data_IF_844224231336
#
_entry.id   IF_844224231336
#
_cell.length_a   1.000
_cell.length_b   1.000
_cell.length_c   1.000
_cell.angle_alpha   90.00
_cell.angle_beta   90.00
_cell.angle_gamma   90.00
#
_symmetry.space_group_name_H-M   'P 1'
#
loop_
_entity.id
_entity.type
_entity.pdbx_description
1 polymer ?
#
# COMPACT_ATOMS: atom_id res chain seq x y z
N UNK A 1 15.17 15.53 -11.11
CA UNK A 1 14.65 14.86 -10.54
C UNK A 1 13.30 15.67 -10.31
N UNK A 2 12.17 15.96 -10.43
CA UNK A 2 10.89 16.51 -10.14
C UNK A 2 10.27 15.48 -8.59
N UNK A 3 10.72 16.03 -7.61
CA UNK A 3 9.99 15.04 -6.46
C UNK A 3 8.69 15.53 -6.69
N UNK A 4 7.50 14.99 -6.19
CA UNK A 4 6.07 15.04 -5.78
C UNK A 4 6.03 16.54 -4.97
N UNK A 5 5.29 17.24 -4.73
CA UNK A 5 5.15 18.77 -4.36
C UNK A 5 4.73 17.98 -2.75
N UNK A 6 4.16 17.40 -2.76
CA UNK A 6 3.37 17.03 -1.26
C UNK A 6 4.27 15.58 -0.75
N UNK A 7 4.31 15.86 1.24
CA UNK A 7 5.07 15.00 1.67
C UNK A 7 3.77 13.29 1.52
N UNK A 8 4.53 12.52 1.54
CA UNK A 8 3.98 10.92 1.77
C UNK A 8 4.84 10.08 2.46
N UNK A 9 4.17 9.24 3.08
CA UNK A 9 5.12 7.62 3.44
C UNK A 9 4.62 6.94 2.27
N UNK A 10 5.72 5.82 2.18
CA UNK A 10 6.10 4.87 1.56
C UNK A 10 6.42 3.71 1.90
N UNK A 11 5.56 2.38 1.50
CA UNK A 11 5.91 1.26 2.16
C UNK A 11 6.09 0.32 0.77
N UNK A 12 7.48 -0.01 0.45
CA UNK A 12 7.85 -1.20 -0.10
C UNK A 12 6.80 -2.34 0.09
N UNK A 13 6.19 -3.10 -0.44
CA UNK A 13 5.55 -4.55 -0.04
C UNK A 13 5.78 -5.48 -0.80
N UNK A 14 7.06 -5.29 -0.99
CA UNK A 14 8.14 -6.18 -2.27
C UNK A 14 7.01 -6.94 -3.31
N UNK A 15 7.57 -7.72 -3.75
CA UNK A 15 6.57 -9.15 -4.39
C UNK A 15 5.80 -9.46 -3.22
N UNK A 16 4.60 -9.20 -4.47
CA UNK A 16 2.97 -10.08 -3.73
C UNK A 16 2.57 -11.07 -4.77
N UNK A 17 1.21 -11.76 -4.12
CA UNK A 17 0.41 -12.62 -4.73
C UNK A 17 -0.67 -11.99 -4.94
N UNK A 18 -1.59 -12.20 -6.20
CA UNK A 18 -2.78 -11.43 -6.51
C UNK A 18 -3.71 -12.37 -5.43
N UNK A 19 -4.55 -11.91 -4.96
CA UNK A 19 -5.54 -11.89 -3.83
C UNK A 19 -4.95 -11.72 -2.69
N UNK A 20 -3.79 -10.89 -2.43
CA UNK A 20 -3.31 -11.20 -0.82
C UNK A 20 -3.91 -9.70 -0.69
N UNK A 21 -4.15 -9.64 0.85
CA UNK A 21 -4.93 -8.42 1.11
C UNK A 21 -3.99 -7.19 2.18
N UNK A 22 -4.04 -6.01 2.00
CA UNK A 22 -3.29 -5.30 2.66
C UNK A 22 -4.41 -3.85 3.78
N UNK A 23 -4.00 -4.22 4.97
CA UNK A 23 -4.97 -3.79 5.86
C UNK A 23 -4.15 -2.54 6.09
N UNK A 24 -4.34 -1.53 6.06
CA UNK A 24 -3.72 -0.12 6.41
C UNK A 24 -4.73 0.73 7.36
N UNK A 25 -4.00 1.21 8.45
CA UNK A 25 -4.55 1.96 9.61
C UNK A 25 -4.06 3.46 9.69
N UNK A 26 -4.87 4.30 9.21
CA UNK A 26 -4.50 5.41 9.71
C UNK A 26 -5.32 6.25 10.64
N UNK A 27 -4.44 7.67 11.01
CA UNK A 27 -4.95 8.48 12.05
C UNK A 27 -5.74 9.65 11.59
N UNK A 28 -5.99 9.85 9.93
CA UNK A 28 -6.02 11.00 9.45
C UNK A 28 -6.77 10.59 8.55
N UNK A 29 -7.50 11.28 7.32
CA UNK A 29 -8.51 10.98 6.07
C UNK A 29 -7.06 11.43 5.32
N UNK A 30 -6.67 10.40 4.73
CA UNK A 30 -5.17 10.48 3.54
C UNK A 30 -5.90 9.54 2.28
N UNK A 31 -4.99 10.38 1.51
CA UNK A 31 -5.04 9.41 0.10
C UNK A 31 -3.70 8.07 0.27
N UNK A 32 -5.09 6.81 -0.18
CA UNK A 32 -3.94 5.39 -0.38
C UNK A 32 -4.12 5.08 -1.60
N UNK A 33 -2.59 5.01 -1.95
CA UNK A 33 -2.38 4.90 -3.68
C UNK A 33 -1.79 3.03 -3.54
N UNK A 34 -2.09 2.33 -4.12
CA UNK A 34 -1.50 0.99 -4.11
C UNK A 34 -1.02 0.93 -5.94
N UNK A 35 -0.08 0.68 -6.10
CA UNK A 35 0.76 1.30 -7.38
C UNK A 35 1.69 -0.37 -7.29
N UNK A 36 1.77 -0.75 -8.76
CA UNK A 36 3.05 -1.64 -9.26
C UNK A 36 4.22 -0.74 -9.08
N UNK A 37 5.32 -1.41 -9.63
CA UNK A 37 6.80 -0.63 -9.84
C UNK A 37 6.93 0.39 -10.58
N UNK A 38 6.27 0.32 -12.32
CA UNK A 38 6.40 0.75 -13.33
C UNK A 38 5.16 1.92 -12.93
N UNK A 39 4.02 1.63 -12.31
CA UNK A 39 3.11 3.00 -11.46
C UNK A 39 3.78 3.64 -10.44
N UNK A 40 4.99 3.42 -9.70
CA UNK A 40 5.17 4.14 -8.43
C UNK A 40 6.45 4.86 -9.18
N UNK A 41 7.34 4.24 -10.14
CA UNK A 41 8.27 5.18 -10.94
C UNK A 41 7.57 6.40 -11.39
N UNK A 42 6.75 6.31 -12.44
CA UNK A 42 5.77 7.32 -12.82
C UNK A 42 5.57 7.98 -11.63
N UNK A 43 4.63 7.64 -10.09
CA UNK A 43 4.51 8.66 -9.75
C UNK A 43 5.63 9.90 -8.88
N UNK A 44 6.65 9.02 -8.40
CA UNK A 44 7.84 9.72 -8.25
C UNK A 44 8.09 10.66 -9.32
N UNK A 45 7.94 10.18 -10.71
CA UNK A 45 8.64 11.48 -12.01
C UNK A 45 7.44 12.27 -11.80
N UNK A 46 6.55 12.22 -10.97
CA UNK A 46 4.88 12.99 -11.04
C UNK A 46 4.58 13.32 -12.17
N UNK A 47 4.40 11.78 -13.22
CA UNK A 47 3.83 11.35 -14.37
C UNK A 47 2.70 11.05 -14.45
N UNK A 48 2.01 10.50 -15.32
CA UNK A 48 0.37 10.38 -15.11
C UNK A 48 0.73 8.93 -14.82
N UNK A 49 -0.03 8.16 -14.08
CA UNK A 49 0.16 6.64 -13.38
C UNK A 49 -1.64 6.17 -13.14
N UNK A 50 -1.52 4.73 -12.86
CA UNK A 50 -2.60 4.72 -12.31
C UNK A 50 -2.85 3.77 -10.85
N UNK A 51 -3.06 4.03 -10.06
CA UNK A 51 -3.51 3.33 -8.82
C UNK A 51 -4.26 2.88 -8.40
N UNK A 52 -4.32 1.89 -7.16
CA UNK A 52 -5.69 0.86 -7.06
C UNK A 52 -6.17 1.95 -5.29
N UNK A 53 -7.27 2.50 -4.91
CA UNK A 53 -7.09 2.90 -3.88
C UNK A 53 -8.47 4.23 -4.16
N UNK A 54 -7.89 5.48 -3.25
CA UNK A 54 -8.41 6.43 -3.45
C UNK A 54 -8.47 7.16 -1.89
N UNK A 55 -9.31 8.02 -1.55
CA UNK A 55 -9.29 8.54 -0.76
C UNK A 55 -10.09 8.19 0.84
N UNK A 56 -9.48 7.98 1.24
CA UNK A 56 -9.55 7.12 2.40
C UNK A 56 -10.45 7.97 4.00
N UNK A 57 -11.38 7.42 3.82
CA UNK A 57 -12.09 8.56 4.97
C UNK A 57 -12.41 7.68 6.36
N UNK A 58 -12.01 6.53 6.50
CA UNK A 58 -12.34 5.49 7.71
C UNK A 58 -11.35 4.95 8.18
N UNK A 59 -10.99 4.46 8.59
CA UNK A 59 -9.28 3.31 9.07
C UNK A 59 -10.18 2.30 10.25
N UNK A 60 -9.47 0.66 9.99
CA UNK A 60 -8.79 0.60 8.87
C UNK A 60 -9.21 0.27 7.25
N UNK A 61 -8.49 0.41 6.65
CA UNK A 61 -8.72 0.25 4.83
C UNK A 61 -8.44 -1.21 4.68
N UNK A 62 -9.11 -1.77 3.89
CA UNK A 62 -8.38 -3.33 3.26
C UNK A 62 -8.36 -3.13 1.61
N UNK A 63 -7.02 -3.12 1.23
CA UNK A 63 -6.75 -3.26 -0.54
C UNK A 63 -6.58 -4.53 -0.57
N UNK A 64 -7.11 -5.47 -1.67
CA UNK A 64 -6.74 -6.94 -2.35
C UNK A 64 -5.97 -6.30 -3.35
N UNK A 65 -4.77 -6.92 -3.36
CA UNK A 65 -4.04 -6.89 -4.92
C UNK A 65 -4.38 -7.43 -5.68
N UNK A 66 -4.73 -6.76 -7.34
CA UNK A 66 -5.56 -6.95 -8.03
C UNK A 66 -4.54 -8.23 -8.97
N UNK A 67 -2.96 -8.10 -8.60
CA UNK A 67 -2.42 -8.97 -10.04
C UNK A 67 -1.00 -9.56 -9.14
N UNK A 68 -0.16 -10.31 -9.41
CA UNK A 68 1.04 -10.72 -8.65
C UNK A 68 2.14 -10.15 -8.98
N UNK A 69 3.20 -9.70 -8.40
CA UNK A 69 4.18 -8.61 -9.08
C UNK A 69 4.71 -7.86 -7.34
N UNK A 70 5.68 -7.00 -8.19
CA UNK A 70 6.26 -6.09 -6.68
C UNK A 70 5.43 -4.88 -6.74
N UNK A 71 5.08 -4.74 -5.40
CA UNK A 71 4.00 -3.67 -5.13
C UNK A 71 4.14 -2.39 -3.99
N UNK A 72 4.37 -1.37 -4.48
CA UNK A 72 4.25 -0.39 -3.35
C UNK A 72 2.72 0.75 -2.95
N UNK A 73 3.05 0.73 -1.82
CA UNK A 73 1.72 1.71 -1.16
C UNK A 73 2.39 3.05 -1.01
N UNK A 74 1.62 3.71 -1.33
CA UNK A 74 2.08 5.32 -0.89
C UNK A 74 0.74 5.62 0.00
N UNK A 75 0.87 6.64 1.23
CA UNK A 75 -0.53 7.45 2.22
C UNK A 75 0.27 8.74 1.43
N UNK A 76 -0.29 9.59 1.17
CA UNK A 76 0.04 11.16 0.68
C UNK A 76 -1.52 11.76 1.44
N UNK A 77 -0.98 13.09 1.54
CA UNK A 77 -1.99 14.19 2.55
C UNK A 77 -2.25 14.98 1.27
N UNK A 78 -1.94 14.85 0.09
CA UNK A 78 -2.27 16.04 -1.24
C UNK A 78 -3.82 15.89 -1.30
N UNK A 79 -3.98 17.80 -1.05
CA UNK A 79 -5.89 18.30 -0.89
C UNK A 79 -5.80 18.03 0.39
N UNK A 80 -5.73 17.42 1.44
CA UNK A 80 -5.95 17.51 2.68
C UNK A 80 -5.18 18.24 3.77
N UNK A 81 -5.66 18.55 4.94
CA UNK A 81 -5.16 19.56 6.17
C UNK A 81 -4.26 18.87 7.03
N UNK A 82 -3.01 18.69 7.29
CA UNK A 82 -2.62 17.48 8.13
C UNK A 82 -1.61 16.84 7.91
N UNK A 83 -0.95 16.29 9.02
CA UNK A 83 -0.31 14.55 9.07
C UNK A 83 -1.59 14.04 9.56
N UNK A 84 -1.44 12.56 8.20
CA UNK A 84 -1.66 11.62 9.03
C UNK A 84 -0.61 10.10 9.11
N UNK A 85 -0.80 9.67 10.01
CA UNK A 85 0.20 8.91 10.55
C UNK A 85 -0.74 7.71 10.09
N UNK A 86 0.70 6.52 9.62
CA UNK A 86 -0.04 5.08 8.63
C UNK A 86 0.87 3.68 9.33
N UNK A 87 0.15 2.94 9.41
CA UNK A 87 0.70 1.73 9.50
C UNK A 87 -0.11 0.27 8.52
N UNK A 88 1.00 -0.25 8.36
CA UNK A 88 0.42 -1.30 7.53
C UNK A 88 0.94 -2.82 7.74
N UNK A 89 -0.57 -3.44 7.57
CA UNK A 89 -0.10 -4.84 7.84
C UNK A 89 -0.84 -6.29 6.24
N UNK A 90 0.39 -6.78 6.36
CA UNK A 90 -0.10 -7.93 4.84
C UNK A 90 -0.78 -8.96 5.85
N UNK A 91 -2.17 -9.18 5.51
CA UNK A 91 -3.43 -10.12 5.89
C UNK A 91 -2.98 -11.30 4.65
N UNK A 92 -2.23 -12.37 4.81
CA UNK A 92 -2.02 -13.41 4.35
C UNK A 92 -3.31 -14.34 4.05
N UNK A 93 -4.23 -14.50 3.18
CA UNK A 93 -5.48 -15.82 3.77
C UNK A 93 -4.29 -17.40 3.51
N UNK A 94 -3.16 -17.44 3.58
CA UNK A 94 -2.75 -18.65 3.65
C UNK A 94 -1.45 -19.18 4.35
N UNK A 95 -1.68 -17.83 5.66
CA UNK A 95 -1.20 -18.71 6.83
C UNK A 95 -2.15 -19.15 7.56
N UNK A 96 -1.75 -20.81 7.13
CA UNK A 96 -2.24 -21.87 8.39
C UNK A 96 -1.09 -21.72 8.54
N UNK A 97 -0.37 -22.53 9.85
CA UNK A 97 0.43 -22.61 10.51
C UNK A 97 1.33 -23.93 9.72
N UNK A 98 2.19 -23.87 9.46
CA UNK A 98 2.88 -25.32 8.75
C UNK A 98 3.48 -25.80 9.99
N UNK A 99 2.47 -27.01 10.28
CA UNK A 99 3.06 -27.62 11.55
C UNK A 99 4.34 -28.68 10.76
N UNK A 100 5.63 -27.81 11.40
CA UNK A 100 6.21 -29.05 11.43
C UNK A 100 6.47 -29.74 12.09
N UNK A 101 5.73 -31.01 11.49
CA UNK A 101 5.96 -32.91 12.29
C UNK A 101 7.72 -32.88 11.92
N UNK A 102 8.46 -32.60 13.06
CA UNK A 102 9.55 -33.21 13.44
C UNK A 102 9.32 -34.52 14.14
N UNK A 103 9.27 -35.55 13.36
CA UNK A 103 9.15 -37.41 14.26
C UNK A 103 10.30 -36.97 14.83
N UNK A 104 9.89 -37.66 16.05
CA UNK A 104 10.80 -38.93 16.95
C UNK A 104 10.27 -39.75 17.68
#
# INVERSE_FOLDING_TARGET
MSKPAFRYSHYDLNEQRAGTVIEITLSAIANVRLMNSSNFERFTETLKHQFVGGVAKKSPIRLSIPESGHWHLVVDMEGHNGFAESSVKMIDKTSAPRMQKAAV
#
